data_IF_349840226035
#
_entry.id   IF_349840226035
#
_cell.length_a   1.000
_cell.length_b   1.000
_cell.length_c   1.000
_cell.angle_alpha   90.00
_cell.angle_beta   90.00
_cell.angle_gamma   90.00
#
_symmetry.space_group_name_H-M   'P 1'
#
loop_
_entity.id
_entity.type
_entity.pdbx_description
1 polymer ?
#
# COMPACT_ATOMS: atom_id res chain seq x y z
N UNK A 1 21.65 35.91 -10.71
CA UNK A 1 21.07 36.01 -10.65
C UNK A 1 20.93 35.26 -10.32
N UNK A 2 21.00 35.36 -10.54
CA UNK A 2 20.34 34.06 -10.22
C UNK A 2 19.97 33.74 -10.12
N UNK A 3 20.42 34.00 -10.49
CA UNK A 3 19.50 33.05 -10.40
C UNK A 3 18.86 32.54 -9.64
N UNK A 4 19.21 32.73 -9.90
CA UNK A 4 19.05 31.88 -9.48
C UNK A 4 18.69 31.00 -8.88
N UNK A 5 19.06 31.58 -8.93
CA UNK A 5 18.02 31.28 -8.68
C UNK A 5 17.36 30.51 -7.84
N UNK A 6 17.58 31.30 -8.06
CA UNK A 6 16.91 30.15 -7.59
C UNK A 6 16.12 29.79 -7.58
N UNK A 7 16.26 29.88 -7.24
CA UNK A 7 15.74 29.14 -7.04
C UNK A 7 15.81 28.58 -6.66
N UNK A 8 15.60 28.74 -6.45
CA UNK A 8 15.57 28.16 -5.84
C UNK A 8 15.04 28.07 -5.65
N UNK A 9 14.61 27.90 -5.30
CA UNK A 9 14.08 27.33 -4.86
C UNK A 9 13.50 26.70 -4.81
N UNK A 10 13.54 27.32 -4.82
CA UNK A 10 12.92 26.62 -3.65
C UNK A 10 12.34 25.94 -4.13
N UNK A 11 12.37 25.47 -4.10
CA UNK A 11 12.32 24.90 -3.39
C UNK A 11 11.53 24.76 -3.29
N UNK A 12 11.97 24.63 -2.85
CA UNK A 12 11.36 24.10 -2.42
C UNK A 12 10.83 23.73 -1.98
N UNK A 13 11.10 23.97 -2.14
CA UNK A 13 9.95 23.71 -1.66
C UNK A 13 9.93 23.11 -1.77
N UNK A 14 9.95 23.14 -1.18
CA UNK A 14 9.07 22.06 -0.79
C UNK A 14 9.55 21.58 -0.30
N UNK A 15 9.05 21.96 -0.34
CA UNK A 15 8.92 21.24 0.22
C UNK A 15 8.22 21.33 0.96
N UNK A 16 8.71 21.26 0.74
CA UNK A 16 8.00 20.40 1.48
C UNK A 16 7.44 20.13 1.62
N UNK A 17 7.60 20.34 1.76
CA UNK A 17 7.12 19.69 2.30
C UNK A 17 6.46 19.63 2.33
N UNK A 18 6.66 19.74 2.81
CA UNK A 18 5.69 19.02 3.34
C UNK A 18 5.65 18.86 3.84
N UNK A 19 5.72 18.41 3.84
CA UNK A 19 5.04 18.41 4.15
C UNK A 19 4.52 18.31 4.74
N UNK A 20 4.48 17.68 5.22
CA UNK A 20 3.94 16.66 5.43
C UNK A 20 3.22 16.84 5.55
N UNK A 21 3.12 16.69 5.69
CA UNK A 21 2.33 16.66 5.98
C UNK A 21 1.73 15.64 6.67
N UNK A 22 2.03 16.06 6.21
CA UNK A 22 1.81 15.21 7.25
C UNK A 22 0.95 14.77 7.97
N UNK A 23 0.66 14.82 8.64
CA UNK A 23 -0.01 14.82 9.16
C UNK A 23 -0.52 13.39 9.26
N UNK A 24 -1.83 13.85 8.05
CA UNK A 24 -2.41 12.21 7.77
C UNK A 24 -2.16 11.75 6.82
N UNK A 25 -1.67 10.75 6.61
CA UNK A 25 -1.89 9.77 5.88
C UNK A 25 -2.84 9.84 4.14
N UNK A 26 -2.44 10.22 3.35
CA UNK A 26 -3.52 10.21 2.54
C UNK A 26 -3.22 9.02 1.72
N UNK A 27 -4.63 9.10 1.49
CA UNK A 27 -5.15 7.72 0.87
C UNK A 27 -4.74 7.10 -0.15
N UNK A 28 -3.70 6.81 -0.61
CA UNK A 28 -3.19 6.19 -2.19
C UNK A 28 -4.43 5.48 -3.11
N UNK A 29 -4.86 5.99 -3.83
CA UNK A 29 -5.95 5.19 -4.66
C UNK A 29 -5.40 5.07 -5.77
N UNK A 30 -5.10 3.60 -5.93
CA UNK A 30 -4.25 2.78 -7.55
C UNK A 30 -5.60 2.14 -7.90
N UNK A 31 -6.18 3.20 -9.51
CA UNK A 31 -7.18 2.29 -10.24
C UNK A 31 -5.79 2.06 -11.44
N UNK A 32 -6.25 1.00 -11.93
CA UNK A 32 -5.13 0.34 -12.93
C UNK A 32 -6.40 -0.09 -14.28
N UNK A 33 -6.18 -0.32 -15.38
CA UNK A 33 -7.16 -1.25 -16.54
C UNK A 33 -6.39 -2.55 -16.51
N UNK A 34 -5.20 -3.30 -15.68
CA UNK A 34 -4.91 -4.29 -15.90
C UNK A 34 -5.42 -5.21 -14.89
N UNK A 35 -6.25 -5.90 -14.85
CA UNK A 35 -6.43 -7.28 -14.12
C UNK A 35 -5.44 -7.66 -13.68
N UNK A 36 -5.63 -8.08 -12.40
CA UNK A 36 -4.82 -8.94 -11.73
C UNK A 36 -4.65 -10.30 -11.76
N UNK A 37 -3.24 -10.98 -11.96
CA UNK A 37 -3.60 -12.41 -12.17
C UNK A 37 -4.18 -12.84 -11.10
N UNK A 38 -4.75 -14.61 -11.32
CA UNK A 38 -4.66 -14.93 -10.51
C UNK A 38 -4.16 -14.99 -9.16
N UNK A 39 -4.79 -15.12 -7.71
CA UNK A 39 -4.12 -15.37 -6.51
C UNK A 39 -2.86 -16.35 -6.56
N UNK A 40 -1.76 -16.02 -6.43
CA UNK A 40 -1.04 -17.63 -6.14
C UNK A 40 -1.49 -18.39 -4.77
N UNK A 41 -2.03 -19.43 -4.58
CA UNK A 41 -1.95 -20.44 -3.54
C UNK A 41 -0.39 -20.55 -2.56
N UNK A 42 -0.02 -20.16 -1.19
CA UNK A 42 0.56 -20.12 -0.77
C UNK A 42 0.61 -20.86 0.83
N UNK A 43 1.65 -22.03 1.12
CA UNK A 43 1.29 -22.92 2.58
C UNK A 43 1.11 -21.52 3.27
N UNK A 44 0.38 -22.09 4.28
CA UNK A 44 -0.02 -20.97 5.11
C UNK A 44 0.71 -21.77 6.73
N UNK A 45 1.94 -21.01 6.96
CA UNK A 45 2.71 -21.50 8.35
C UNK A 45 1.55 -21.78 8.98
N UNK A 46 2.37 -22.41 9.92
CA UNK A 46 1.68 -22.89 11.33
C UNK A 46 1.43 -21.38 12.28
N UNK A 47 -0.11 -21.64 12.99
CA UNK A 47 0.24 -20.11 13.70
C UNK A 47 1.52 -19.59 14.87
N UNK A 48 1.76 -18.32 15.09
CA UNK A 48 2.86 -18.09 15.60
C UNK A 48 2.04 -17.15 16.73
N UNK A 49 2.77 -17.26 17.66
CA UNK A 49 1.97 -16.70 18.93
C UNK A 49 2.08 -15.15 19.32
N UNK A 50 1.32 -14.43 18.97
CA UNK A 50 1.59 -12.63 19.25
C UNK A 50 1.39 -12.26 17.27
N UNK A 51 1.15 -12.99 16.45
CA UNK A 51 1.02 -12.55 15.64
C UNK A 51 0.08 -13.32 14.48
N UNK A 52 -0.21 -12.51 13.19
CA UNK A 52 -1.05 -12.84 12.53
C UNK A 52 -0.39 -12.95 10.65
N UNK A 53 -0.93 -14.27 9.91
CA UNK A 53 -0.59 -14.05 9.08
C UNK A 53 -1.14 -12.97 8.18
N UNK A 54 -0.45 -12.26 7.29
CA UNK A 54 -0.37 -12.04 6.30
C UNK A 54 -0.63 -12.07 4.85
N UNK A 55 -1.93 -12.26 4.27
CA UNK A 55 -1.49 -13.27 3.14
C UNK A 55 -0.85 -12.59 2.04
N UNK A 56 -0.32 -12.94 0.98
CA UNK A 56 0.74 -12.48 0.22
C UNK A 56 -0.62 -12.06 -0.90
N UNK A 57 -0.38 -11.25 -1.73
CA UNK A 57 -1.11 -10.16 -2.63
C UNK A 57 -0.30 -9.46 -4.15
N UNK A 58 -0.84 -9.12 -4.68
CA UNK A 58 -0.56 -8.30 -6.21
C UNK A 58 -0.29 -7.39 -5.46
N UNK A 59 0.51 -6.18 -5.34
CA UNK A 59 1.28 -5.24 -5.81
C UNK A 59 1.20 -4.45 -7.64
N UNK A 60 0.92 -3.14 -7.14
CA UNK A 60 1.11 -2.77 -8.68
C UNK A 60 2.42 -1.88 -8.39
N UNK A 61 3.12 -1.74 -9.05
CA UNK A 61 4.79 -1.49 -9.61
C UNK A 61 5.06 -1.40 -10.73
N UNK A 62 5.31 -0.22 -11.77
CA UNK A 62 5.44 0.45 -12.90
C UNK A 62 4.94 -0.50 -13.83
N UNK A 63 3.74 -0.44 -13.78
CA UNK A 63 2.80 -0.81 -15.09
C UNK A 63 2.57 -2.04 -15.34
N UNK A 64 2.68 -3.01 -13.64
CA UNK A 64 3.07 -4.70 -13.25
C UNK A 64 2.47 -4.84 -12.30
N UNK A 65 1.57 -6.21 -12.14
CA UNK A 65 1.45 -6.45 -11.16
C UNK A 65 2.94 -7.33 -10.83
N UNK A 66 3.02 -7.38 -9.41
CA UNK A 66 4.11 -7.89 -8.89
C UNK A 66 3.70 -8.64 -7.72
N UNK A 67 4.01 -9.61 -7.06
CA UNK A 67 3.41 -10.81 -6.31
C UNK A 67 4.47 -10.17 -4.74
N UNK A 68 3.63 -10.40 -4.31
CA UNK A 68 4.22 -9.81 -2.58
C UNK A 68 3.90 -11.59 -1.44
N UNK A 69 4.61 -11.91 -1.46
CA UNK A 69 4.60 -13.60 -0.42
C UNK A 69 3.97 -12.91 0.65
N UNK A 70 3.38 -13.49 1.71
CA UNK A 70 2.66 -13.64 2.56
C UNK A 70 3.71 -13.32 3.61
N UNK A 71 3.26 -12.53 4.78
CA UNK A 71 4.07 -12.50 6.03
C UNK A 71 3.81 -11.99 7.28
N UNK A 72 4.25 -12.37 8.18
CA UNK A 72 3.92 -12.33 9.68
C UNK A 72 3.73 -10.74 10.25
N UNK A 73 2.58 -10.07 10.85
CA UNK A 73 2.62 -9.30 11.36
C UNK A 73 2.17 -9.19 12.59
N UNK A 74 2.80 -8.43 13.72
CA UNK A 74 2.37 -8.06 14.90
C UNK A 74 1.07 -8.16 15.17
N UNK A 75 0.34 -9.02 16.07
CA UNK A 75 -1.20 -8.95 16.41
C UNK A 75 -1.19 -7.46 16.97
N UNK A 76 -2.32 -7.12 16.88
CA UNK A 76 -3.00 -6.06 17.27
C UNK A 76 -4.68 -6.30 17.97
N UNK A 77 -4.00 -6.06 19.52
CA UNK A 77 -5.42 -6.80 20.48
C UNK A 77 -6.69 -6.03 20.33
N UNK A 78 -7.69 -6.38 19.95
CA UNK A 78 -9.15 -5.87 19.91
C UNK A 78 -9.31 -5.67 18.16
N UNK A 79 -7.99 -6.06 17.17
CA UNK A 79 -8.15 -5.58 15.72
C UNK A 79 -8.07 -7.00 15.16
N UNK A 80 -8.39 -6.72 13.61
CA UNK A 80 -7.75 -8.11 13.20
C UNK A 80 -7.52 -7.62 11.69
N UNK A 81 -6.43 -8.36 11.13
CA UNK A 81 -5.79 -8.13 9.72
C UNK A 81 -7.16 -8.18 8.67
N UNK A 82 -7.32 -6.93 7.95
CA UNK A 82 -7.86 -6.82 6.39
C UNK A 82 -6.80 -7.01 5.41
N UNK A 83 -6.92 -7.96 4.66
CA UNK A 83 -5.59 -8.08 3.88
C UNK A 83 -5.70 -7.02 2.58
N UNK A 84 -4.55 -7.17 1.63
CA UNK A 84 -4.57 -6.21 0.28
C UNK A 84 -5.54 -6.89 -0.42
N UNK A 85 -6.22 -6.39 -1.43
CA UNK A 85 -6.97 -7.10 -2.17
C UNK A 85 -7.45 -6.08 -3.16
N UNK A 86 -7.43 -6.46 -4.87
CA UNK A 86 -7.81 -5.92 -5.93
C UNK A 86 -9.77 -6.58 -6.03
N UNK A 87 -10.19 -5.18 -6.29
CA UNK A 87 -11.58 -4.97 -6.50
C UNK A 87 -11.87 -4.33 -8.18
N UNK A 88 -12.38 -5.30 -8.20
CA UNK A 88 -13.33 -4.95 -9.70
C UNK A 88 -13.86 -3.82 -9.94
N UNK A 89 -14.27 -2.40 -10.70
CA UNK A 89 -14.98 -1.57 -10.49
C UNK A 89 -14.73 -1.12 -12.12
N UNK A 90 -16.35 -1.85 -12.46
CA UNK A 90 -16.57 -0.96 -14.51
C UNK A 90 -15.55 -2.00 -15.14
N UNK A 91 -14.36 -0.76 -15.55
CA UNK A 91 -13.53 -1.15 -16.49
C UNK A 91 -11.84 -1.24 -16.15
N UNK A 92 -12.13 -1.00 -14.53
CA UNK A 92 -10.69 -0.54 -14.14
C UNK A 92 -10.97 -1.78 -12.51
N UNK A 93 -9.80 -1.26 -11.96
CA UNK A 93 -9.16 -2.55 -11.26
C UNK A 93 -8.64 -1.64 -9.75
N UNK A 94 -9.34 -1.70 -9.05
CA UNK A 94 -9.69 -0.95 -7.60
C UNK A 94 -8.73 -1.53 -6.10
N UNK A 95 -7.26 -0.81 -6.12
CA UNK A 95 -6.41 -1.80 -5.13
C UNK A 95 -6.97 -1.43 -3.37
N UNK A 96 -6.70 -2.39 -2.93
CA UNK A 96 -7.87 -1.62 -1.38
C UNK A 96 -6.27 -2.03 -0.50
N UNK A 97 -6.10 -1.53 -0.13
CA UNK A 97 -4.44 -1.98 1.02
C UNK A 97 -5.41 -2.17 1.99
N UNK A 98 -4.13 -3.19 2.49
CA UNK A 98 -4.55 -3.56 3.97
C UNK A 98 -4.31 -3.48 5.02
N UNK A 99 -5.24 -3.44 6.31
CA UNK A 99 -5.08 -2.35 7.39
C UNK A 99 -5.94 -3.44 8.65
N UNK A 100 -5.63 -2.89 9.52
CA UNK A 100 -6.66 -3.17 10.71
C UNK A 100 -8.02 -2.89 11.01
N UNK A 101 -8.75 -3.23 10.99
CA UNK A 101 -10.02 -3.40 11.29
C UNK A 101 -10.51 -3.87 12.97
N UNK A 102 -11.47 -3.06 13.58
CA UNK A 102 -11.97 -3.58 14.70
C UNK A 102 -12.94 -4.70 15.21
N UNK A 103 -12.60 -5.80 16.02
CA UNK A 103 -13.35 -6.74 15.65
C UNK A 103 -14.53 -6.49 16.43
#
# INVERSE_FOLDING_TARGET
MNRRNALVGAMAAIAAMAMPMAGHAKKVVIDVNVAPPPERVEVVPASRAGYVWAPGYWRWDRGRHVWVKGYWVRERRGYHWVPHRWKERGKSWHFEIGHWDRD
#
